data_IF_091906818886
#
_entry.id   IF_091906818886
#
_cell.length_a   1.000
_cell.length_b   1.000
_cell.length_c   1.000
_cell.angle_alpha   90.00
_cell.angle_beta   90.00
_cell.angle_gamma   90.00
#
_symmetry.space_group_name_H-M   'P 1'
#
loop_
_entity.id
_entity.type
_entity.pdbx_description
1 polymer ?
#
# COMPACT_ATOMS: atom_id res chain seq x y z
N UNK A 1 -1.39 11.80 7.53
CA UNK A 1 -0.52 10.61 7.11
C UNK A 1 -1.83 9.10 6.46
N UNK A 2 -1.69 7.86 5.72
CA UNK A 2 -2.48 7.13 5.84
C UNK A 2 -3.39 7.28 6.66
N UNK A 3 -3.58 7.23 7.92
CA UNK A 3 -5.21 7.32 8.21
C UNK A 3 -6.23 8.07 8.62
N UNK A 4 -5.72 9.21 7.50
CA UNK A 4 -6.33 10.70 6.74
C UNK A 4 -7.01 9.67 6.23
N UNK A 5 -6.60 9.33 4.94
CA UNK A 5 -7.50 8.76 3.90
C UNK A 5 -8.67 7.42 4.54
N UNK A 6 -7.97 6.55 5.64
CA UNK A 6 -8.61 5.35 6.32
C UNK A 6 -10.21 6.41 6.40
N UNK A 7 -9.79 7.69 7.40
CA UNK A 7 -11.13 8.19 8.18
C UNK A 7 -11.92 8.92 6.72
N UNK A 8 -11.24 9.12 5.49
CA UNK A 8 -12.25 9.29 4.68
C UNK A 8 -13.16 8.15 3.71
N UNK A 9 -12.79 7.20 3.55
CA UNK A 9 -13.30 5.91 3.52
C UNK A 9 -14.46 5.73 4.63
N UNK A 10 -14.29 5.95 6.02
CA UNK A 10 -15.12 5.28 6.36
C UNK A 10 -16.29 6.35 6.38
N UNK A 11 -15.85 7.69 6.02
CA UNK A 11 -17.12 9.11 6.36
C UNK A 11 -17.66 8.81 5.08
N UNK A 12 -17.17 8.00 3.99
CA UNK A 12 -17.83 8.76 2.54
C UNK A 12 -17.76 7.53 1.49
N UNK A 13 -17.22 6.90 1.56
CA UNK A 13 -17.31 5.63 0.90
C UNK A 13 -18.39 4.26 1.30
N UNK A 14 -18.44 3.82 -0.02
CA UNK A 14 -19.74 2.73 0.15
C UNK A 14 -18.40 1.64 -0.15
N UNK A 15 -19.04 0.55 0.64
CA UNK A 15 -18.47 -0.53 0.71
C UNK A 15 -16.64 -0.71 1.83
N UNK A 16 -17.21 0.13 2.68
CA UNK A 16 -15.74 0.82 3.60
C UNK A 16 -15.03 -0.44 3.90
N UNK A 17 -15.48 -0.99 4.31
CA UNK A 17 -14.39 -2.65 4.32
C UNK A 17 -13.24 -2.96 3.58
N UNK A 18 -14.21 -2.96 2.21
CA UNK A 18 -13.17 -3.61 0.91
C UNK A 18 -12.03 -2.34 1.16
N UNK A 19 -12.48 -1.28 1.01
CA UNK A 19 -11.87 -0.06 0.78
C UNK A 19 -10.52 -0.14 1.68
N UNK A 20 -10.85 -0.21 2.95
CA UNK A 20 -10.11 -0.37 4.17
C UNK A 20 -8.89 -1.46 3.58
N UNK A 21 -9.22 -2.61 3.27
CA UNK A 21 -8.10 -3.49 2.67
C UNK A 21 -7.54 -3.15 1.86
N UNK A 22 -8.40 -2.37 0.98
CA UNK A 22 -7.43 -2.02 -0.49
C UNK A 22 -6.68 -1.32 0.04
N UNK A 23 -6.37 -0.02 0.76
CA UNK A 23 -5.72 1.03 1.35
C UNK A 23 -4.72 0.73 2.19
N UNK A 24 -5.14 -0.49 3.15
CA UNK A 24 -3.84 -1.35 3.53
C UNK A 24 -3.26 -1.95 2.98
N UNK A 25 -3.36 -2.27 2.04
CA UNK A 25 -2.71 -3.58 0.88
C UNK A 25 -1.89 -2.08 0.13
N UNK A 26 -2.39 -1.69 -0.27
CA UNK A 26 -1.22 -0.67 -0.68
C UNK A 26 0.00 0.07 -0.25
N UNK A 27 -0.60 0.20 1.17
CA UNK A 27 0.60 0.71 2.51
C UNK A 27 1.68 -0.92 2.40
N UNK A 28 1.07 -1.72 2.95
CA UNK A 28 2.06 -2.64 2.65
C UNK A 28 2.68 -2.81 1.54
N UNK A 29 2.08 -2.98 0.46
CA UNK A 29 2.77 -2.80 -1.02
C UNK A 29 3.83 -1.71 -1.05
N UNK A 30 3.67 -0.58 -1.06
CA UNK A 30 4.47 0.47 -1.00
C UNK A 30 5.60 0.15 0.16
N UNK A 31 5.21 -0.44 1.19
CA UNK A 31 6.49 -1.00 2.11
C UNK A 31 7.27 -1.85 1.73
N UNK A 32 7.20 -2.80 0.97
CA UNK A 32 7.55 -4.02 0.60
C UNK A 32 8.66 -4.00 -0.56
N UNK A 33 7.78 -2.58 -1.64
CA UNK A 33 8.76 -2.12 -2.68
C UNK A 33 9.91 -1.20 -2.48
N UNK A 34 9.71 -0.31 -0.95
CA UNK A 34 10.51 0.79 -0.69
C UNK A 34 9.44 1.80 -1.64
N UNK A 35 8.89 1.88 -1.89
CA UNK A 35 7.95 3.08 -2.14
C UNK A 35 8.03 3.99 -0.81
N UNK A 36 8.55 4.97 -1.09
CA UNK A 36 8.42 5.85 0.29
C UNK A 36 7.75 7.31 -0.07
N UNK A 37 7.88 7.56 -1.50
CA UNK A 37 7.28 9.07 -2.11
C UNK A 37 5.88 9.06 -2.13
N UNK A 38 4.85 8.01 -2.00
CA UNK A 38 3.43 8.07 -1.43
C UNK A 38 3.17 9.01 -0.99
N UNK A 39 2.25 9.81 -1.46
CA UNK A 39 1.67 11.43 -1.13
C UNK A 39 -0.18 11.19 -1.10
N UNK A 40 -0.69 12.05 -0.52
CA UNK A 40 -2.17 12.34 -1.13
C UNK A 40 -2.54 12.58 -2.17
N UNK A 41 -1.27 12.62 -3.43
CA UNK A 41 -2.12 13.10 -4.48
C UNK A 41 -1.99 11.77 -5.35
N UNK A 42 -1.12 10.62 -5.11
CA UNK A 42 -0.92 9.37 -5.40
C UNK A 42 -2.23 8.61 -4.89
N UNK A 43 -3.64 9.15 -4.35
CA UNK A 43 -4.62 8.36 -4.01
C UNK A 43 -5.43 8.90 -4.47
N UNK A 44 -6.66 8.89 -4.81
CA UNK A 44 -8.05 9.35 -5.86
C UNK A 44 -9.45 8.33 -5.50
N UNK A 45 -10.12 9.03 -5.64
CA UNK A 45 -11.57 8.27 -5.19
C UNK A 45 -12.71 8.66 -6.32
N UNK A 46 -13.16 7.31 -6.76
CA UNK A 46 -13.67 7.49 -7.98
C UNK A 46 -15.51 7.65 -7.53
N UNK A 47 -16.13 8.64 -7.79
CA UNK A 47 -17.61 8.72 -7.99
C UNK A 47 -18.79 7.97 -8.83
N UNK A 48 -19.03 6.75 -8.39
CA UNK A 48 -19.84 5.36 -9.09
C UNK A 48 -20.97 5.62 -8.80
N UNK A 49 -21.81 4.91 -9.80
CA UNK A 49 -22.97 4.85 -9.44
C UNK A 49 -23.72 4.26 -8.04
N UNK A 50 -22.67 3.62 -7.27
CA UNK A 50 -22.88 3.03 -5.62
C UNK A 50 -22.69 4.50 -4.68
N UNK A 51 -21.70 5.27 -5.16
CA UNK A 51 -21.25 6.29 -4.49
C UNK A 51 -19.47 6.31 -4.53
N UNK A 52 -18.80 7.12 -2.99
CA UNK A 52 -17.67 6.74 -3.38
C UNK A 52 -16.47 5.70 -3.17
N UNK A 53 -15.61 5.17 -3.97
CA UNK A 53 -14.83 4.45 -3.79
C UNK A 53 -12.97 4.66 -4.58
N UNK A 54 -12.10 3.96 -3.63
CA UNK A 54 -11.12 3.93 -3.99
C UNK A 54 -10.75 3.88 -5.41
N UNK A 55 -10.03 5.29 -6.28
CA UNK A 55 -9.45 4.52 -7.69
C UNK A 55 -8.46 3.47 -7.62
N UNK A 56 -8.01 2.87 -8.84
CA UNK A 56 -6.84 2.09 -9.16
C UNK A 56 -5.85 2.92 -8.01
N UNK A 57 -5.04 2.04 -8.40
CA UNK A 57 -3.51 2.55 -7.32
C UNK A 57 -2.28 3.46 -9.01
N UNK A 58 -2.06 3.79 -8.77
CA UNK A 58 -1.22 4.87 -9.80
C UNK A 58 0.44 4.89 -9.04
N UNK A 59 0.90 5.45 -9.64
CA UNK A 59 2.74 5.99 -9.21
C UNK A 59 3.84 5.39 -8.40
N UNK A 60 3.75 4.23 -8.47
CA UNK A 60 3.94 3.09 -7.11
C UNK A 60 5.27 2.95 -8.02
N UNK A 61 6.41 3.53 -7.71
CA UNK A 61 8.03 3.17 -7.98
C UNK A 61 8.89 2.89 -6.79
N UNK A 62 9.43 2.11 -6.70
CA UNK A 62 11.20 2.27 -5.59
C UNK A 62 11.64 3.57 -5.25
N UNK A 63 11.60 3.79 -4.23
CA UNK A 63 12.78 4.60 -3.96
C UNK A 63 13.77 4.71 -2.51
N UNK A 64 14.78 4.78 -2.10
CA UNK A 64 15.81 4.40 -1.22
C UNK A 64 15.75 5.17 0.07
N UNK A 65 14.18 5.81 0.84
CA UNK A 65 14.22 5.92 1.57
C UNK A 65 13.95 5.22 2.91
N UNK A 66 14.53 5.14 4.41
CA UNK A 66 13.75 4.45 5.03
C UNK A 66 12.30 4.98 5.42
N UNK A 67 12.39 5.77 5.94
CA UNK A 67 10.63 6.72 6.02
C UNK A 67 9.62 6.96 4.54
N UNK A 68 8.59 6.46 5.00
CA UNK A 68 7.92 6.80 4.45
C UNK A 68 6.75 8.43 4.49
N UNK A 69 7.15 9.11 3.11
CA UNK A 69 6.10 10.43 3.33
C UNK A 69 5.17 10.82 4.55
N UNK A 70 4.71 9.26 3.93
CA UNK A 70 2.78 9.82 4.95
C UNK A 70 2.93 8.75 6.25
N UNK A 71 2.50 9.25 7.36
CA UNK A 71 2.43 8.29 8.22
C UNK A 71 1.59 7.02 8.41
N UNK A 72 2.64 5.99 8.51
CA UNK A 72 1.33 4.73 8.36
C UNK A 72 0.73 4.33 9.63
N UNK A 73 1.33 5.00 10.69
CA UNK A 73 0.15 5.19 11.86
C UNK A 73 -0.34 6.00 12.54
N UNK A 74 -0.88 6.28 13.61
CA UNK A 74 -0.63 7.49 14.46
C UNK A 74 0.70 8.11 15.54
N UNK A 75 1.87 7.10 14.97
CA UNK A 75 3.06 7.59 15.32
C UNK A 75 4.00 7.60 14.68
N UNK A 76 4.21 6.89 13.64
CA UNK A 76 5.46 7.06 12.90
C UNK A 76 5.11 6.96 11.47
N UNK A 77 6.02 7.08 10.54
CA UNK A 77 6.44 7.07 9.65
C UNK A 77 7.44 6.20 8.87
N UNK A 78 7.82 5.22 9.78
CA UNK A 78 8.85 4.07 9.11
C UNK A 78 8.42 3.74 8.61
N UNK A 79 9.10 3.12 7.22
CA UNK A 79 8.84 1.85 6.35
C UNK A 79 8.94 0.37 7.14
N UNK A 80 7.92 0.23 7.45
CA UNK A 80 8.08 -1.23 8.40
C UNK A 80 6.89 -2.03 8.09
N UNK A 81 6.67 -3.26 7.69
CA UNK A 81 5.40 -4.15 7.88
C UNK A 81 5.48 -4.53 9.58
N UNK A 82 6.04 -4.81 10.43
CA UNK A 82 5.89 -4.97 11.84
C UNK A 82 5.15 -3.87 12.50
N UNK A 83 5.43 -2.73 11.92
CA UNK A 83 4.93 -1.55 12.69
C UNK A 83 3.82 -1.59 11.87
N UNK A 84 3.14 -1.43 11.03
CA UNK A 84 1.89 -1.86 9.91
C UNK A 84 1.24 -2.82 10.44
N UNK A 85 1.87 -3.93 10.76
CA UNK A 85 0.50 -5.09 11.14
C UNK A 85 0.13 -4.81 12.77
N UNK A 86 1.16 -3.74 13.31
CA UNK A 86 0.91 -4.36 15.09
C UNK A 86 -0.09 -3.16 14.97
N UNK A 87 -0.73 -2.02 13.63
CA UNK A 87 -1.78 -0.82 13.57
C UNK A 87 -2.76 -1.05 12.98
N UNK A 88 -3.46 -2.46 12.46
CA UNK A 88 -4.19 -2.96 11.98
C UNK A 88 -5.61 -2.40 12.70
N UNK A 89 -5.62 -2.43 13.84
CA UNK A 89 -6.59 -1.96 14.28
C UNK A 89 -6.85 0.08 14.29
N UNK A 90 -5.92 0.43 14.42
CA UNK A 90 -5.72 2.02 13.46
C UNK A 90 -6.52 1.62 11.99
N UNK A 91 -6.78 0.86 11.24
CA UNK A 91 -7.27 0.93 9.81
C UNK A 91 -8.68 0.23 10.04
N UNK A 92 -8.88 -0.17 10.97
CA UNK A 92 -10.26 -0.61 11.46
C UNK A 92 -10.62 -2.06 10.85
N UNK A 93 -8.93 -2.74 10.83
CA UNK A 93 -8.96 -4.18 10.56
C UNK A 93 -9.04 -5.11 11.23
N UNK A 94 -9.07 -6.33 11.67
CA UNK A 94 -8.75 -7.21 12.30
C UNK A 94 -7.00 -7.76 11.97
N UNK A 95 -6.58 -8.20 13.12
CA UNK A 95 -5.17 -8.48 12.93
C UNK A 95 -5.33 -9.66 11.82
N UNK A 96 -5.87 -10.48 12.12
CA UNK A 96 -5.96 -11.91 11.22
C UNK A 96 -6.10 -11.19 9.39
N UNK A 97 -6.62 -10.36 9.65
CA UNK A 97 -7.21 -9.99 7.87
C UNK A 97 -5.89 -9.38 7.74
N UNK A 98 -5.10 -8.48 8.36
CA UNK A 98 -3.93 -7.63 7.73
C UNK A 98 -2.90 -8.50 8.21
N UNK A 99 -2.58 -9.84 8.58
CA UNK A 99 -1.81 -10.60 8.23
C UNK A 99 -2.24 -11.35 6.92
N UNK A 100 -3.67 -11.49 6.58
CA UNK A 100 -3.65 -12.24 5.21
C UNK A 100 -3.19 -11.66 4.38
N UNK A 101 -3.57 -10.10 4.57
CA UNK A 101 -3.19 -8.87 3.59
C UNK A 101 -1.56 -8.89 3.09
N UNK A 102 -0.58 -8.78 4.43
CA UNK A 102 0.75 -8.60 3.98
C UNK A 102 1.18 -10.05 3.64
N UNK A 103 0.54 -10.84 4.24
CA UNK A 103 1.09 -12.46 3.16
C UNK A 103 1.06 -12.43 2.14
N UNK A 104 -0.14 -12.04 1.48
CA UNK A 104 -0.68 -11.81 -0.17
C UNK A 104 0.48 -11.38 -0.98
N UNK A 105 0.53 -9.63 -0.25
CA UNK A 105 1.68 -8.88 -0.72
C UNK A 105 3.12 -9.24 -0.79
N UNK A 106 3.36 -9.98 0.21
CA UNK A 106 4.77 -10.50 -0.02
C UNK A 106 4.87 -11.21 -0.56
N UNK A 107 4.04 -12.16 -0.93
CA UNK A 107 4.01 -13.39 -2.04
C UNK A 107 3.88 -13.42 -3.12
N UNK A 108 3.03 -11.76 -3.63
CA UNK A 108 3.32 -11.40 -5.08
C UNK A 108 4.17 -10.57 -5.26
N UNK A 109 4.79 -9.42 -4.20
CA UNK A 109 6.48 -8.93 -4.66
C UNK A 109 7.47 -9.81 -5.17
N UNK A 110 7.25 -11.05 -4.20
CA UNK A 110 8.41 -12.17 -4.17
C UNK A 110 8.57 -12.95 -5.39
N UNK A 111 7.07 -13.15 -6.27
CA UNK A 111 6.33 -13.65 -7.71
C UNK A 111 7.51 -12.66 -8.23
N UNK A 112 6.81 -11.06 -8.10
CA UNK A 112 7.01 -10.67 -9.28
C UNK A 112 9.11 -10.17 -8.97
N UNK A 113 9.63 -10.28 -8.30
CA UNK A 113 10.91 -9.70 -8.11
C UNK A 113 11.67 -11.22 -9.32
N UNK A 114 11.15 -12.33 -8.94
CA UNK A 114 11.69 -13.20 -9.01
C UNK A 114 11.69 -13.40 -10.96
N UNK A 115 10.02 -12.87 -11.94
CA UNK A 115 10.02 -11.97 -12.90
C UNK A 115 11.25 -11.40 -13.89
N UNK A 116 11.09 -10.36 -12.88
CA UNK A 116 11.49 -8.85 -13.16
C UNK A 116 13.47 -9.37 -13.35
N UNK A 117 13.64 -10.13 -11.98
CA UNK A 117 15.07 -10.30 -12.18
C UNK A 117 15.76 -11.66 -13.39
N UNK A 118 14.40 -12.61 -13.95
CA UNK A 118 14.56 -12.98 -15.04
C UNK A 118 14.81 -12.29 -16.22
N UNK A 119 13.94 -11.49 -16.22
CA UNK A 119 13.88 -10.55 -17.57
C UNK A 119 14.86 -9.51 -17.37
N UNK A 120 15.63 -9.21 -16.50
CA UNK A 120 16.82 -8.35 -16.33
C UNK A 120 18.11 -8.92 -16.44
N UNK A 121 17.72 -10.01 -16.32
CA UNK A 121 19.52 -10.88 -16.60
C UNK A 121 20.10 -9.76 -18.01
N UNK A 122 19.26 -9.80 -18.89
CA UNK A 122 19.62 -9.22 -20.33
C UNK A 122 19.69 -7.80 -20.42
N UNK A 123 18.77 -6.78 -19.07
CA UNK A 123 18.65 -5.77 -19.57
C UNK A 123 18.70 -4.88 -17.82
N UNK A 124 19.80 -4.71 -17.64
CA UNK A 124 20.23 -4.12 -16.32
C UNK A 124 19.81 -2.90 -16.48
N UNK A 125 19.03 -2.68 -14.86
CA UNK A 125 17.93 -1.82 -14.48
C UNK A 125 16.39 -1.80 -14.88
N UNK A 126 15.91 -2.59 -15.43
CA UNK A 126 14.39 -3.43 -16.04
C UNK A 126 13.92 -3.53 -14.43
N UNK A 127 14.34 -4.09 -13.64
CA UNK A 127 14.11 -3.86 -12.58
C UNK A 127 14.00 -2.78 -11.15
N UNK A 128 14.20 -1.38 -12.28
CA UNK A 128 14.06 -0.45 -10.92
C UNK A 128 12.69 0.43 -11.50
N UNK A 129 12.39 -0.26 -12.83
CA UNK A 129 10.98 0.29 -13.49
C UNK A 129 9.66 -0.50 -13.30
N UNK A 130 10.02 -1.62 -13.16
CA UNK A 130 8.88 -2.98 -13.01
C UNK A 130 8.18 -3.50 -11.65
N UNK A 131 9.29 -3.03 -10.49
CA UNK A 131 8.85 -2.98 -9.20
C UNK A 131 8.46 -1.67 -8.81
#
# INVERSE_FOLDING_TARGET
>A
GYLDIADFILQNCTNVEDNLQELYRRVAFNICIGNTDDHFRNHGFLLTAKGWTLSPAYDMNPTLNEYQSLLINSSTNKSDLNGLLNSSEEYMLQKHIAQQIIGEVLVAVKDWKIVATLLSITKRGAFRYYI
#
